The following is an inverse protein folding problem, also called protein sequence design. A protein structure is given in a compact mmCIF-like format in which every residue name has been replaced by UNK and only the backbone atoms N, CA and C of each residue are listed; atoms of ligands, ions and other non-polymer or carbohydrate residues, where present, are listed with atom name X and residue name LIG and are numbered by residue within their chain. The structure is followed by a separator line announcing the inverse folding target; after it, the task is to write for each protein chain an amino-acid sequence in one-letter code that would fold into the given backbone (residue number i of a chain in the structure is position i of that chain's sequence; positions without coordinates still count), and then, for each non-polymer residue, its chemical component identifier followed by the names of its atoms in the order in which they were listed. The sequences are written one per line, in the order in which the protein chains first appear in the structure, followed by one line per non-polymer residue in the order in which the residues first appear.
data_IF_264664980398
#
_entry.id   IF_264664980398
#
_cell.length_a   1.000
_cell.length_b   1.000
_cell.length_c   1.000
_cell.angle_alpha   90.00
_cell.angle_beta   90.00
_cell.angle_gamma   90.00
#
_symmetry.space_group_name_H-M   'P 1'
#
loop_
_entity.id
_entity.type
_entity.pdbx_description
1 polymer ?
#
# COMPACT_ATOMS: atom_id res chain seq x y z
N UNK A 1 -12.64 8.33 -39.86
CA UNK A 1 -13.54 7.99 -41.00
C UNK A 1 -13.18 7.25 -41.57
N UNK A 2 -13.19 6.12 -41.95
CA UNK A 2 -12.63 5.15 -43.06
C UNK A 2 -13.66 6.13 -44.53
N UNK A 3 -12.98 5.52 -45.54
CA UNK A 3 -13.35 6.19 -46.90
C UNK A 3 -14.75 6.55 -47.13
N UNK A 4 -15.85 5.70 -46.60
CA UNK A 4 -16.99 5.84 -47.36
C UNK A 4 -18.40 6.08 -46.32
N UNK A 5 -17.68 6.31 -44.99
CA UNK A 5 -19.04 6.56 -43.75
C UNK A 5 -19.23 5.14 -43.46
N UNK A 6 -19.28 4.00 -43.86
CA UNK A 6 -19.13 2.66 -43.11
C UNK A 6 -18.01 2.06 -42.60
N UNK A 7 -18.10 1.56 -40.82
CA UNK A 7 -17.12 0.75 -40.38
C UNK A 7 -16.43 -0.31 -41.02
N UNK A 8 -15.48 -0.72 -41.17
CA UNK A 8 -14.28 -1.40 -42.08
C UNK A 8 -14.17 -2.48 -41.09
N UNK A 9 -14.08 -3.93 -41.99
CA UNK A 9 -14.14 -5.03 -41.59
C UNK A 9 -12.89 -4.99 -40.55
N UNK A 10 -12.10 -4.69 -41.12
CA UNK A 10 -10.83 -4.56 -40.12
C UNK A 10 -10.23 -3.41 -40.31
N UNK A 11 -9.67 -2.84 -39.28
CA UNK A 11 -9.10 -1.57 -38.69
C UNK A 11 -7.69 -2.27 -38.23
N UNK A 12 -6.67 -1.44 -38.87
CA UNK A 12 -4.82 -1.87 -39.01
C UNK A 12 -4.47 -0.95 -37.82
N UNK A 13 -4.28 -1.00 -36.83
CA UNK A 13 -3.01 0.29 -35.70
C UNK A 13 -2.12 -0.56 -35.84
N UNK A 14 -1.45 0.97 -35.90
CA UNK A 14 0.56 0.41 -35.48
C UNK A 14 0.79 2.41 -34.82
N UNK A 15 1.96 2.04 -34.40
CA UNK A 15 2.53 2.89 -33.52
C UNK A 15 2.02 3.26 -31.98
N UNK A 16 1.27 2.41 -31.70
CA UNK A 16 0.47 2.80 -30.37
C UNK A 16 0.75 1.68 -29.28
N UNK A 17 2.27 1.47 -29.70
CA UNK A 17 3.60 0.70 -28.59
C UNK A 17 2.91 -0.55 -28.39
N UNK A 18 1.82 -0.98 -27.69
CA UNK A 18 1.14 -2.15 -26.79
C UNK A 18 0.56 -3.12 -28.05
N UNK A 19 0.65 -4.60 -28.28
CA UNK A 19 0.20 -5.39 -29.28
C UNK A 19 -1.24 -5.65 -28.46
N UNK A 20 -2.58 -5.43 -29.14
CA UNK A 20 -3.70 -6.19 -29.04
C UNK A 20 -4.78 -6.37 -30.07
N UNK A 21 -5.31 -7.31 -29.84
CA UNK A 21 -6.72 -7.47 -30.95
C UNK A 21 -7.97 -6.99 -30.06
N UNK A 22 -8.84 -6.64 -30.38
CA UNK A 22 -10.67 -6.17 -30.29
C UNK A 22 -11.58 -6.28 -31.36
N UNK A 23 -12.47 -7.01 -30.64
CA UNK A 23 -13.88 -6.81 -31.77
C UNK A 23 -14.87 -5.26 -31.06
N UNK A 24 -14.96 -4.20 -31.75
CA UNK A 24 -16.11 -3.26 -31.60
C UNK A 24 -17.11 -3.32 -32.56
N UNK A 25 -18.42 -3.36 -32.02
CA UNK A 25 -19.48 -3.36 -33.56
C UNK A 25 -19.42 -4.13 -34.07
N UNK A 26 -18.71 -5.35 -34.66
CA UNK A 26 -18.55 -6.18 -35.62
C UNK A 26 -16.92 -5.90 -36.33
N UNK A 27 -15.97 -4.50 -36.17
CA UNK A 27 -15.06 -4.30 -36.39
C UNK A 27 -14.07 -5.09 -36.01
N UNK A 28 -13.28 -6.09 -36.35
CA UNK A 28 -11.80 -6.50 -35.91
C UNK A 28 -10.71 -5.38 -35.43
N UNK A 29 -10.46 -4.89 -34.43
CA UNK A 29 -9.05 -3.99 -34.71
C UNK A 29 -7.98 -4.26 -33.69
N UNK A 30 -7.06 -4.36 -34.80
CA UNK A 30 -5.83 -4.95 -34.66
C UNK A 30 -4.77 -4.37 -34.32
N UNK A 31 -4.20 -3.77 -33.12
CA UNK A 31 -2.88 -3.02 -32.96
C UNK A 31 -1.58 -4.00 -32.91
N UNK A 32 -0.35 -4.05 -33.64
CA UNK A 32 0.17 -4.50 -34.23
C UNK A 32 1.31 -3.91 -32.81
N UNK A 33 1.15 -2.59 -31.90
CA UNK A 33 2.20 -1.87 -31.38
C UNK A 33 2.98 -1.76 -32.24
N UNK A 34 4.44 -1.05 -32.03
CA UNK A 34 5.48 -0.60 -32.77
C UNK A 34 6.86 -1.67 -32.86
N UNK A 35 7.15 -1.34 -34.11
CA UNK A 35 8.21 -1.89 -35.02
C UNK A 35 9.65 -1.44 -33.76
N UNK A 36 10.65 -2.17 -33.29
CA UNK A 36 11.53 -1.95 -32.83
C UNK A 36 11.49 -1.18 -31.50
N UNK A 37 10.13 -1.35 -30.67
CA UNK A 37 9.51 -1.23 -29.24
C UNK A 37 8.92 -2.14 -28.54
N UNK A 38 9.44 -3.24 -27.51
CA UNK A 38 9.05 -4.32 -27.01
C UNK A 38 7.56 -3.92 -25.66
N UNK A 39 6.92 -4.51 -25.83
CA UNK A 39 5.21 -4.79 -25.45
C UNK A 39 5.26 -4.07 -24.02
N UNK A 40 6.42 -3.73 -22.68
CA UNK A 40 6.12 -2.99 -22.01
C UNK A 40 5.64 -4.41 -20.71
N UNK A 41 6.26 -5.29 -21.24
CA UNK A 41 5.78 -6.67 -20.04
C UNK A 41 7.47 -7.52 -19.64
N UNK A 42 8.50 -6.55 -19.74
CA UNK A 42 9.49 -7.66 -19.69
C UNK A 42 10.51 -8.50 -20.33
N UNK A 43 9.59 -8.80 -21.75
CA UNK A 43 9.93 -9.23 -22.85
C UNK A 43 10.91 -7.75 -24.47
N UNK A 44 11.93 -8.26 -24.43
CA UNK A 44 12.52 -7.68 -25.89
C UNK A 44 12.12 -7.88 -26.83
N UNK A 45 10.94 -8.98 -27.15
CA UNK A 45 10.20 -9.40 -28.71
C UNK A 45 9.90 -7.95 -29.07
N UNK A 46 9.98 -8.04 -30.36
CA UNK A 46 9.03 -7.14 -31.03
C UNK A 46 8.24 -8.36 -31.54
N UNK A 47 7.02 -6.93 -32.56
CA UNK A 47 5.50 -7.76 -32.76
C UNK A 47 5.00 -7.37 -34.31
N UNK A 48 4.51 -8.68 -35.13
CA UNK A 48 3.76 -8.42 -35.77
C UNK A 48 2.44 -9.28 -35.75
N UNK A 49 1.47 -8.86 -36.88
CA UNK A 49 0.10 -9.49 -36.57
C UNK A 49 0.10 -10.34 -38.30
N UNK A 50 -0.29 -11.84 -38.10
CA UNK A 50 -0.75 -11.98 -39.26
C UNK A 50 -2.59 -11.94 -39.53
N UNK A 51 -3.35 -11.89 -40.43
CA UNK A 51 -4.38 -11.34 -40.01
C UNK A 51 -5.10 -12.45 -41.58
N UNK A 52 -5.58 -13.31 -40.97
CA UNK A 52 -6.72 -14.23 -41.75
C UNK A 52 -7.91 -13.52 -42.13
N UNK A 53 -8.44 -13.12 -43.49
CA UNK A 53 -9.45 -12.91 -43.93
C UNK A 53 -10.15 -13.68 -45.03
N UNK A 54 -11.16 -14.80 -44.37
CA UNK A 54 -12.19 -15.73 -44.72
C UNK A 54 -13.21 -14.80 -45.36
N UNK A 55 -14.35 -15.48 -46.06
CA UNK A 55 -15.79 -14.95 -46.49
C UNK A 55 -16.45 -14.86 -45.68
N UNK A 56 -16.57 -13.37 -45.09
CA UNK A 56 -17.91 -13.03 -43.79
C UNK A 56 -17.23 -12.61 -42.36
N UNK A 57 -15.33 -13.34 -42.43
CA UNK A 57 -14.97 -13.55 -41.14
C UNK A 57 -13.31 -13.25 -41.15
N UNK A 58 -12.64 -12.10 -40.43
CA UNK A 58 -11.17 -11.55 -40.01
C UNK A 58 -11.24 -12.14 -38.71
N UNK A 59 -9.78 -12.72 -38.83
CA UNK A 59 -8.93 -13.01 -37.54
C UNK A 59 -7.83 -12.39 -37.72
N UNK A 60 -6.96 -12.42 -36.83
CA UNK A 60 -5.63 -11.94 -36.16
C UNK A 60 -5.07 -12.43 -35.20
N UNK A 61 -3.61 -12.78 -35.28
CA UNK A 61 -3.04 -13.47 -34.42
C UNK A 61 -1.60 -12.57 -34.43
N UNK A 62 -1.44 -11.72 -33.35
CA UNK A 62 -0.26 -11.48 -32.38
C UNK A 62 0.73 -12.22 -32.16
N UNK A 63 2.34 -12.09 -33.67
CA UNK A 63 2.94 -13.42 -33.50
C UNK A 63 4.46 -12.68 -32.99
N UNK A 64 4.92 -12.47 -31.90
CA UNK A 64 6.68 -12.24 -30.84
C UNK A 64 7.44 -12.54 -32.07
N UNK A 65 8.14 -11.84 -32.86
CA UNK A 65 9.50 -11.18 -33.14
C UNK A 65 10.35 -11.34 -32.16
N UNK A 66 11.42 -12.70 -32.35
CA UNK A 66 12.89 -12.63 -32.20
C UNK A 66 13.83 -11.39 -32.55
N UNK A 67 14.52 -10.82 -32.04
CA UNK A 67 15.69 -10.14 -32.83
C UNK A 67 17.02 -9.95 -32.37
N UNK A 68 17.68 -9.77 -32.95
CA UNK A 68 19.13 -9.51 -32.61
C UNK A 68 19.66 -8.20 -31.07
N UNK A 69 19.04 -8.51 -30.21
CA UNK A 69 18.73 -7.42 -29.06
C UNK A 69 20.04 -6.53 -28.90
N UNK A 70 21.08 -7.38 -28.79
CA UNK A 70 21.96 -6.92 -28.27
C UNK A 70 23.00 -6.00 -29.73
N UNK A 71 22.75 -6.48 -31.14
CA UNK A 71 23.14 -5.22 -32.13
C UNK A 71 22.54 -4.59 -32.26
N UNK A 72 21.01 -4.65 -32.07
CA UNK A 72 20.23 -3.31 -32.24
C UNK A 72 20.59 -2.20 -31.20
N UNK A 73 21.01 -2.82 -29.94
CA UNK A 73 21.36 -1.69 -28.76
C UNK A 73 22.86 -0.87 -28.83
N UNK A 74 23.42 -1.93 -29.78
CA UNK A 74 25.01 -1.36 -30.25
C UNK A 74 24.66 -0.28 -31.09
N UNK A 75 23.83 -0.86 -32.08
CA UNK A 75 23.46 0.23 -33.53
C UNK A 75 22.69 1.90 -32.73
N UNK A 76 21.63 1.65 -31.80
CA UNK A 76 21.28 2.57 -31.01
C UNK A 76 22.14 3.26 -30.49
N UNK A 77 23.38 2.94 -29.60
CA UNK A 77 24.39 3.60 -29.14
C UNK A 77 25.16 4.41 -30.22
N UNK A 78 25.75 3.49 -31.43
CA UNK A 78 26.31 4.19 -32.19
C UNK A 78 25.93 5.28 -32.75
N UNK A 79 24.78 5.51 -32.94
CA UNK A 79 23.62 6.37 -33.45
C UNK A 79 23.67 7.86 -32.47
N UNK A 80 24.01 7.74 -31.09
CA UNK A 80 23.87 8.65 -30.09
C UNK A 80 22.75 8.76 -30.11
N UNK A 81 21.36 7.77 -29.36
CA UNK A 81 20.59 7.70 -29.13
C UNK A 81 20.25 7.36 -27.31
N UNK A 82 19.62 8.17 -26.62
CA UNK A 82 20.02 8.25 -25.36
C UNK A 82 19.19 6.76 -24.72
N UNK A 83 20.30 6.80 -23.25
CA UNK A 83 20.40 5.17 -23.25
C UNK A 83 18.89 4.78 -22.54
N UNK A 84 17.95 5.66 -22.07
CA UNK A 84 16.61 5.31 -21.54
C UNK A 84 15.84 4.37 -23.34
N UNK A 85 16.09 4.72 -24.24
CA UNK A 85 15.58 4.30 -25.34
C UNK A 85 16.59 2.38 -25.75
N UNK A 86 17.36 2.80 -25.36
CA UNK A 86 18.31 1.11 -25.50
C UNK A 86 17.55 0.68 -24.23
N UNK A 87 17.95 0.68 -23.11
CA UNK A 87 17.27 -0.09 -21.72
C UNK A 87 15.85 -0.13 -22.36
N UNK A 88 14.80 0.07 -22.75
CA UNK A 88 13.73 -0.25 -22.98
C UNK A 88 13.70 -1.68 -24.06
N UNK A 89 14.64 -1.71 -24.97
CA UNK A 89 15.06 -2.57 -25.93
C UNK A 89 15.98 -4.25 -25.26
N UNK A 90 16.44 -3.62 -24.52
CA UNK A 90 17.68 -4.47 -23.82
C UNK A 90 16.56 -5.35 -22.85
N UNK A 91 15.52 -4.36 -21.94
CA UNK A 91 14.81 -5.20 -20.71
C UNK A 91 13.41 -5.41 -20.87
N UNK A 92 12.95 -4.68 -22.18
CA UNK A 92 11.48 -5.33 -22.39
C UNK A 92 10.58 -4.22 -21.42
N UNK A 93 10.97 -3.23 -20.77
CA UNK A 93 10.54 -2.35 -19.92
C UNK A 93 10.38 -0.58 -20.31
N UNK A 94 9.48 -0.16 -20.58
CA UNK A 94 9.71 1.16 -21.00
C UNK A 94 9.91 2.31 -20.29
N UNK A 95 10.84 2.55 -20.47
CA UNK A 95 11.41 3.96 -19.51
C UNK A 95 11.33 5.35 -19.69
N UNK A 96 10.79 5.74 -21.26
CA UNK A 96 10.21 6.39 -21.72
C UNK A 96 9.02 6.53 -22.19
N UNK A 97 7.97 7.43 -22.91
CA UNK A 97 6.87 7.15 -23.21
C UNK A 97 5.46 6.68 -22.09
N UNK A 98 6.08 6.58 -20.84
CA UNK A 98 4.88 6.19 -19.82
C UNK A 98 3.56 6.84 -19.59
N UNK A 99 3.53 7.93 -20.69
CA UNK A 99 2.13 9.01 -20.24
C UNK A 99 1.45 8.44 -21.48
N UNK A 100 1.67 7.79 -22.58
CA UNK A 100 0.74 7.80 -23.22
C UNK A 100 0.42 5.59 -22.82
N UNK A 101 0.91 5.42 -21.53
CA UNK A 101 0.39 4.12 -21.83
C UNK A 101 -1.00 4.25 -20.81
N UNK A 102 -2.05 3.34 -21.08
CA UNK A 102 -3.05 3.61 -20.27
C UNK A 102 -2.83 2.91 -18.95
N UNK A 103 -3.59 3.19 -17.40
CA UNK A 103 -3.41 2.85 -16.54
C UNK A 103 -3.46 1.58 -15.94
N UNK A 104 -4.31 0.58 -16.81
CA UNK A 104 -4.25 -0.97 -16.68
C UNK A 104 -2.83 -1.29 -16.82
N UNK A 105 -2.63 -1.19 -17.85
CA UNK A 105 -1.38 -1.52 -18.70
C UNK A 105 -0.26 -1.04 -17.84
N UNK A 106 0.56 0.36 -17.75
CA UNK A 106 0.99 0.96 -17.07
C UNK A 106 1.19 0.63 -15.44
N UNK A 107 0.06 -0.29 -14.60
CA UNK A 107 -0.14 -1.04 -13.70
C UNK A 107 0.55 -2.47 -13.64
N UNK A 108 0.58 -2.87 -14.97
CA UNK A 108 1.60 -4.42 -15.08
C UNK A 108 3.36 -4.33 -15.32
N UNK A 109 3.32 -2.63 -15.73
CA UNK A 109 4.68 -2.44 -16.41
C UNK A 109 5.68 -2.64 -14.97
N UNK A 110 7.06 -2.52 -15.19
CA UNK A 110 7.96 -2.21 -14.36
C UNK A 110 7.70 -1.05 -13.44
N UNK A 111 8.20 0.03 -14.07
CA UNK A 111 8.01 1.30 -13.80
C UNK A 111 6.84 2.26 -14.46
N UNK A 112 6.21 3.43 -13.60
CA UNK A 112 4.75 4.02 -13.14
C UNK A 112 5.32 5.62 -13.71
N UNK A 113 5.47 6.22 -12.99
CA UNK A 113 6.26 7.43 -13.12
C UNK A 113 7.44 7.87 -13.69
N UNK A 114 7.31 9.21 -14.16
CA UNK A 114 7.98 10.07 -14.64
C UNK A 114 8.74 10.55 -13.26
N UNK A 115 10.48 10.60 -12.81
CA UNK A 115 11.01 11.24 -12.02
C UNK A 115 10.60 12.45 -11.20
N UNK A 116 10.69 13.30 -12.72
CA UNK A 116 10.32 14.98 -12.11
C UNK A 116 8.74 14.61 -11.74
N UNK A 117 8.14 13.99 -11.97
CA UNK A 117 6.42 14.35 -11.40
C UNK A 117 6.21 13.45 -10.41
N UNK A 118 7.39 12.90 -9.50
CA UNK A 118 7.42 12.67 -7.95
C UNK A 118 7.56 14.62 -7.61
N UNK A 119 6.21 14.68 -6.19
CA UNK A 119 6.71 15.72 -6.09
C UNK A 119 8.24 16.48 -5.10
N UNK A 120 8.30 17.60 -5.65
CA UNK A 120 10.03 17.66 -5.39
C UNK A 120 9.49 18.40 -3.78
N UNK A 121 10.29 18.64 -3.04
CA UNK A 121 10.29 18.97 -1.51
C UNK A 121 8.55 19.19 -0.77
N UNK A 122 9.01 18.03 0.13
CA UNK A 122 7.48 17.81 1.09
C UNK A 122 7.81 18.17 2.51
N UNK A 123 7.91 19.58 2.35
CA UNK A 123 7.68 19.82 4.22
C UNK A 123 6.65 20.42 4.76
N UNK A 124 6.08 19.96 4.51
CA UNK A 124 4.40 20.20 5.31
C UNK A 124 4.68 20.57 6.63
N UNK A 125 4.28 21.48 7.71
CA UNK A 125 4.05 21.28 8.76
C UNK A 125 3.63 20.53 9.66
N UNK A 126 4.31 19.29 10.07
CA UNK A 126 3.97 17.96 10.75
C UNK A 126 3.47 17.26 9.93
N UNK A 127 3.68 16.88 8.93
CA UNK A 127 3.48 15.97 8.03
C UNK A 127 3.77 15.61 6.52
N UNK A 128 5.45 15.39 6.99
CA UNK A 128 6.31 14.94 6.17
C UNK A 128 5.96 13.45 5.37
N UNK A 129 5.93 13.50 3.77
CA UNK A 129 6.45 12.27 3.55
C UNK A 129 7.85 11.64 3.84
N UNK A 130 8.79 11.98 4.63
CA UNK A 130 9.90 12.37 5.15
C UNK A 130 10.10 10.91 5.60
N UNK A 131 9.91 9.80 4.95
CA UNK A 131 10.20 8.35 5.77
C UNK A 131 10.87 7.82 4.90
N UNK A 132 9.93 8.67 3.73
CA UNK A 132 10.07 7.37 2.38
C UNK A 132 11.32 8.46 1.48
N UNK A 133 12.21 7.03 1.31
CA UNK A 133 13.58 7.57 0.79
C UNK A 133 13.46 8.10 -0.59
N UNK A 134 14.61 8.69 -1.14
CA UNK A 134 14.27 9.14 -2.57
C UNK A 134 14.54 7.52 -3.16
N UNK A 135 13.73 7.59 -4.78
CA UNK A 135 13.79 6.04 -4.86
C UNK A 135 15.37 5.92 -5.39
N UNK A 136 16.48 5.30 -5.53
CA UNK A 136 17.58 5.14 -6.09
C UNK A 136 17.88 5.46 -7.24
N UNK A 137 18.81 6.04 -7.09
CA UNK A 137 19.14 7.08 -8.78
C UNK A 137 19.93 6.31 -9.51
N UNK A 138 19.06 5.49 -10.47
CA UNK A 138 19.50 4.39 -11.63
C UNK A 138 19.93 4.82 -12.94
N UNK A 139 19.64 6.42 -12.82
CA UNK A 139 19.74 7.40 -13.69
C UNK A 139 18.76 7.28 -14.98
N UNK A 140 18.30 6.70 -14.37
CA UNK A 140 16.91 6.58 -15.36
C UNK A 140 15.77 7.93 -15.14
N UNK A 141 14.84 8.15 -15.93
CA UNK A 141 13.88 9.34 -16.32
C UNK A 141 12.66 8.80 -15.43
N UNK A 142 12.68 7.55 -14.95
CA UNK A 142 11.43 6.88 -14.53
C UNK A 142 11.59 5.67 -13.34
N UNK A 143 10.57 5.84 -12.73
CA UNK A 143 10.77 5.18 -11.37
C UNK A 143 9.45 3.83 -11.04
N UNK A 144 9.65 3.63 -9.86
CA UNK A 144 8.33 2.61 -9.57
C UNK A 144 7.48 3.43 -8.62
N UNK A 145 6.42 3.03 -8.46
CA UNK A 145 5.33 3.61 -7.67
C UNK A 145 5.96 2.93 -6.24
N UNK A 146 5.71 1.98 -5.91
CA UNK A 146 6.28 1.18 -4.68
C UNK A 146 7.51 1.81 -4.75
N UNK A 147 8.34 2.00 -3.07
CA UNK A 147 8.86 2.13 -2.97
C UNK A 147 9.58 3.81 -3.55
N UNK A 148 8.50 4.69 -3.89
CA UNK A 148 8.55 5.96 -3.96
C UNK A 148 8.04 6.72 -2.51
N UNK A 149 8.17 7.82 -3.01
CA UNK A 149 7.79 8.73 -1.67
C UNK A 149 6.11 8.55 -1.83
N UNK A 150 5.48 9.08 -2.93
CA UNK A 150 4.16 8.27 -3.11
C UNK A 150 3.37 7.28 -2.30
N UNK A 151 4.12 5.70 -2.79
CA UNK A 151 4.06 4.73 -1.99
C UNK A 151 5.06 3.73 -1.09
N UNK A 152 5.72 4.09 -0.09
CA UNK A 152 6.13 3.50 0.57
C UNK A 152 5.93 2.09 0.54
N UNK A 153 7.18 1.13 0.51
CA UNK A 153 7.40 -0.08 0.63
C UNK A 153 6.61 -0.45 1.97
N UNK A 154 5.60 -0.21 2.58
CA UNK A 154 5.06 -0.84 3.77
C UNK A 154 3.92 -1.99 3.77
N UNK A 155 3.63 -3.31 3.99
CA UNK A 155 2.52 -4.02 3.83
C UNK A 155 1.46 -4.26 5.70
N UNK A 156 0.25 -3.26 5.48
CA UNK A 156 -0.26 -3.58 6.48
C UNK A 156 -0.92 -4.74 6.51
N UNK A 157 -1.03 -5.17 8.10
CA UNK A 157 -2.36 -6.53 7.91
C UNK A 157 -2.70 -6.55 9.49
N UNK A 158 -4.40 -6.88 9.21
CA UNK A 158 -5.26 -7.10 10.19
C UNK A 158 -5.33 -8.52 10.79
N UNK A 159 -4.84 -8.65 11.81
CA UNK A 159 -4.33 -9.72 12.14
C UNK A 159 -6.05 -10.78 12.78
N UNK A 160 -6.75 -9.65 13.34
CA UNK A 160 -8.07 -10.44 13.53
C UNK A 160 -8.84 -8.53 13.71
N UNK A 161 -10.11 -8.57 14.19
CA UNK A 161 -10.86 -7.70 14.17
C UNK A 161 -11.82 -7.67 15.36
N UNK A 162 -11.53 -8.86 16.45
CA UNK A 162 -11.92 -9.03 17.66
C UNK A 162 -11.02 -7.70 18.64
N UNK A 163 -11.92 -6.94 19.42
CA UNK A 163 -10.81 -6.06 20.31
C UNK A 163 -11.55 -6.33 21.85
N UNK A 164 -10.70 -5.98 22.96
CA UNK A 164 -11.37 -5.89 24.23
C UNK A 164 -11.67 -4.55 24.34
N UNK A 165 -11.69 -3.96 23.59
CA UNK A 165 -12.21 -2.14 23.36
C UNK A 165 -13.43 -2.18 22.87
N UNK A 166 -14.34 -1.18 22.81
CA UNK A 166 -15.63 -0.95 21.80
C UNK A 166 -14.95 1.15 21.15
N UNK A 167 -14.09 1.25 20.76
CA UNK A 167 -13.47 2.85 20.71
C UNK A 167 -14.92 3.60 19.93
N UNK A 168 -15.10 4.46 20.45
CA UNK A 168 -16.33 5.50 19.82
C UNK A 168 -15.81 6.00 18.25
N UNK A 169 -14.66 6.23 18.41
CA UNK A 169 -13.80 6.52 16.88
C UNK A 169 -12.95 5.44 15.89
N UNK A 170 -13.53 4.06 16.40
CA UNK A 170 -13.03 2.65 15.78
C UNK A 170 -12.99 2.68 14.39
N UNK A 171 -12.17 2.75 13.62
CA UNK A 171 -12.22 3.40 11.94
C UNK A 171 -13.03 1.97 11.49
N UNK A 172 -12.57 0.70 12.32
CA UNK A 172 -12.88 -0.84 11.10
C UNK A 172 -13.93 -1.17 12.40
N UNK A 173 -14.50 -0.47 13.60
CA UNK A 173 -15.70 -0.77 14.22
C UNK A 173 -15.27 -2.21 14.88
N UNK A 174 -14.16 -2.51 14.87
CA UNK A 174 -13.59 -3.44 16.17
C UNK A 174 -14.00 -3.43 17.66
N UNK A 175 -14.62 -4.36 17.91
CA UNK A 175 -15.28 -4.48 19.14
C UNK A 175 -14.82 -6.09 20.04
N UNK A 176 -15.67 -6.06 21.64
CA UNK A 176 -15.91 -7.49 21.88
C UNK A 176 -16.80 -8.42 21.15
N UNK A 177 -17.87 -7.53 20.69
CA UNK A 177 -18.99 -8.13 20.03
C UNK A 177 -18.70 -8.40 18.44
N UNK A 178 -17.56 -7.96 17.76
CA UNK A 178 -17.39 -8.09 16.37
C UNK A 178 -16.78 -9.58 15.86
N UNK A 179 -17.23 -9.74 15.17
CA UNK A 179 -16.60 -10.97 14.60
C UNK A 179 -14.97 -11.21 14.40
N UNK A 180 -14.47 -12.32 14.92
CA UNK A 180 -12.72 -12.00 15.40
C UNK A 180 -12.16 -12.12 13.72
N UNK A 181 -12.43 -12.74 13.06
CA UNK A 181 -11.81 -12.52 11.47
C UNK A 181 -10.51 -12.52 11.57
N UNK A 182 -9.67 -13.75 12.18
CA UNK A 182 -8.49 -14.26 12.56
C UNK A 182 -7.96 -14.97 11.60
N UNK A 183 -6.55 -13.86 10.77
CA UNK A 183 -5.87 -14.57 10.15
C UNK A 183 -4.93 -16.00 9.95
N UNK A 184 -5.37 -15.97 11.88
CA UNK A 184 -4.21 -17.19 11.78
C UNK A 184 -2.23 -17.39 11.22
N UNK A 185 -1.57 -18.29 12.25
CA UNK A 185 -0.56 -18.24 11.75
C UNK A 185 0.01 -18.54 10.92
N UNK A 186 -0.46 -19.57 9.59
CA UNK A 186 0.11 -20.12 8.71
C UNK A 186 -0.30 -19.12 7.04
N UNK A 187 -1.24 -18.51 7.93
CA UNK A 187 -1.48 -17.51 6.96
C UNK A 187 -1.05 -16.12 7.15
N UNK A 188 -0.49 -15.88 7.77
CA UNK A 188 0.25 -14.49 8.48
C UNK A 188 1.91 -14.65 8.04
N UNK A 189 2.35 -15.85 8.01
CA UNK A 189 3.09 -16.22 7.76
C UNK A 189 3.59 -16.55 6.08
N UNK A 190 2.70 -17.21 5.24
CA UNK A 190 2.53 -16.98 4.15
C UNK A 190 2.85 -15.50 3.69
N UNK A 191 1.95 -14.44 3.82
CA UNK A 191 1.90 -13.48 3.69
C UNK A 191 3.11 -12.34 3.91
N UNK A 192 3.82 -12.87 5.14
CA UNK A 192 5.14 -12.23 5.41
C UNK A 192 6.03 -13.00 4.49
N UNK A 193 6.07 -14.48 4.15
CA UNK A 193 7.06 -14.33 2.85
C UNK A 193 6.85 -14.54 1.70
N UNK A 194 5.95 -13.61 1.20
CA UNK A 194 4.95 -13.20 0.18
C UNK A 194 5.53 -11.80 0.09
N UNK A 195 5.69 -10.56 1.08
CA UNK A 195 5.53 -9.38 1.48
C UNK A 195 7.35 -9.35 1.29
N UNK A 196 7.84 -10.19 1.16
CA UNK A 196 9.69 -10.03 1.55
C UNK A 196 10.02 -10.25 -0.07
N UNK A 197 8.88 -11.44 -0.41
CA UNK A 197 9.76 -11.41 -2.38
C UNK A 197 8.83 -10.30 -2.95
N UNK A 198 8.09 -9.89 -3.03
CA UNK A 198 7.38 -8.60 -3.27
C UNK A 198 8.19 -7.00 -2.86
N UNK A 199 9.53 -7.40 -2.39
CA UNK A 199 10.55 -6.10 -1.75
C UNK A 199 9.84 -4.93 -0.40
N UNK A 200 8.21 -5.81 0.32
CA UNK A 200 8.22 -4.73 1.38
C UNK A 200 9.62 -4.23 2.22
N UNK A 201 9.67 -3.28 2.62
CA UNK A 201 10.61 -3.09 3.41
C UNK A 201 10.43 -2.78 5.25
N UNK A 202 8.60 -3.06 5.08
CA UNK A 202 8.51 -3.08 6.54
C UNK A 202 6.84 -3.21 6.84
N UNK A 203 6.80 -4.04 7.76
CA UNK A 203 5.54 -4.57 7.95
C UNK A 203 4.88 -3.70 9.62
N UNK A 204 3.09 -3.41 8.96
CA UNK A 204 2.66 -2.81 10.20
C UNK A 204 1.43 -3.88 10.54
N UNK A 205 1.87 -4.59 11.26
CA UNK A 205 0.50 -5.51 11.98
C UNK A 205 -0.21 -5.07 13.27
N UNK A 206 -1.62 -5.05 12.99
CA UNK A 206 -2.57 -4.37 13.52
C UNK A 206 -3.68 -5.04 13.39
N UNK A 207 -5.15 -5.28 14.27
CA UNK A 207 -6.25 -5.33 14.45
C UNK A 207 -7.16 -4.66 15.05
N UNK A 208 -8.16 -5.66 15.50
CA UNK A 208 -9.16 -5.01 16.51
C UNK A 208 -7.92 -4.74 17.78
N UNK A 209 -7.77 -6.25 18.78
CA UNK A 209 -6.44 -5.74 19.26
C UNK A 209 -5.23 -6.92 18.82
N UNK A 210 -4.23 -6.86 18.64
CA UNK A 210 -3.66 -7.93 17.85
C UNK A 210 -3.41 -8.79 19.06
N UNK A 211 -2.88 -9.11 20.00
CA UNK A 211 -2.92 -9.74 21.19
C UNK A 211 -4.06 -10.63 22.29
N UNK A 212 -5.19 -10.09 21.25
CA UNK A 212 -6.23 -10.93 21.42
C UNK A 212 -6.20 -12.25 21.06
N UNK A 213 -5.61 -12.26 19.61
CA UNK A 213 -5.37 -13.68 18.85
C UNK A 213 -4.15 -14.13 19.36
N UNK A 214 -4.80 -15.85 19.81
CA UNK A 214 -3.48 -16.80 20.04
C UNK A 214 -2.08 -16.44 19.63
N UNK A 215 -2.05 -16.49 18.37
CA UNK A 215 -0.81 -17.05 17.91
C UNK A 215 0.23 -15.27 18.16
N UNK A 216 -0.45 -14.36 18.40
CA UNK A 216 0.12 -13.15 18.18
C UNK A 216 1.93 -13.26 17.88
N UNK A 217 1.86 -13.24 19.47
CA UNK A 217 3.38 -13.59 19.40
C UNK A 217 4.92 -14.43 18.71
N UNK A 218 3.97 -15.47 18.28
CA UNK A 218 4.44 -16.37 17.33
C UNK A 218 4.77 -15.72 15.96
N UNK A 219 3.45 -14.92 15.76
CA UNK A 219 3.56 -13.91 14.17
C UNK A 219 4.38 -13.12 14.33
N UNK A 220 4.61 -12.24 15.63
CA UNK A 220 5.18 -11.16 15.67
C UNK A 220 6.85 -11.68 15.57
N UNK A 221 7.19 -12.92 16.22
CA UNK A 221 8.50 -13.35 16.21
C UNK A 221 8.85 -13.95 14.92
N UNK A 222 7.95 -14.23 13.92
CA UNK A 222 8.30 -15.18 12.30
C UNK A 222 8.55 -13.68 11.23
N UNK A 223 7.33 -12.88 11.91
CA UNK A 223 7.19 -11.28 11.06
C UNK A 223 9.04 -10.57 11.37
N UNK A 224 9.38 -10.03 12.65
CA UNK A 224 10.14 -9.40 12.97
C UNK A 224 11.76 -9.91 12.50
N UNK A 225 11.68 -11.48 12.13
CA UNK A 225 13.12 -12.22 11.69
C UNK A 225 13.15 -11.60 10.37
N UNK A 226 11.93 -11.57 9.93
CA UNK A 226 12.21 -10.98 8.22
C UNK A 226 12.63 -9.73 8.10
N UNK A 227 11.43 -9.10 8.24
CA UNK A 227 11.23 -7.72 8.15
C UNK A 227 10.94 -6.81 9.08
N UNK A 228 11.28 -5.10 9.24
CA UNK A 228 10.97 -4.30 10.20
C UNK A 228 9.94 -4.63 10.81
N UNK A 229 9.09 -4.89 12.27
CA UNK A 229 7.94 -4.79 12.19
C UNK A 229 6.95 -3.89 13.20
N UNK A 230 6.37 -3.56 12.85
CA UNK A 230 5.35 -2.68 13.97
C UNK A 230 4.24 -3.16 14.07
N UNK A 231 3.96 -3.14 15.84
CA UNK A 231 2.18 -3.75 15.97
C UNK A 231 1.58 -2.85 16.77
N UNK A 232 0.79 -2.36 16.40
CA UNK A 232 -0.28 -1.70 17.02
C UNK A 232 -1.02 -2.08 17.79
N UNK A 233 -1.07 -1.91 19.28
CA UNK A 233 -2.06 -2.55 19.87
C UNK A 233 -2.18 -1.55 21.06
N UNK A 234 -3.82 -1.80 21.89
CA UNK A 234 -3.63 -0.68 23.20
C UNK A 234 -2.94 -0.87 24.60
N UNK A 235 -2.11 -1.63 24.19
CA UNK A 235 -0.99 -1.96 25.19
C UNK A 235 -1.78 -2.89 26.40
N UNK A 236 -2.87 -2.64 26.91
CA UNK A 236 -4.07 -3.49 28.04
C UNK A 236 -3.48 -4.99 28.02
N UNK A 237 -3.58 -5.37 27.10
CA UNK A 237 -2.97 -6.90 27.58
C UNK A 237 -1.28 -7.34 27.36
N UNK A 238 -0.56 -6.23 27.67
CA UNK A 238 0.72 -7.26 27.71
C UNK A 238 1.31 -7.26 28.70
N UNK A 239 0.55 -6.92 30.11
CA UNK A 239 1.36 -7.54 31.36
C UNK A 239 0.38 -8.20 32.69
N UNK A 240 0.90 -9.17 32.57
CA UNK A 240 0.65 -10.29 33.44
C UNK A 240 -0.49 -11.22 32.67
N UNK A 241 -0.92 -12.55 33.75
CA UNK A 241 -1.58 -13.72 32.50
C UNK A 241 -0.72 -14.31 32.07
N UNK A 242 -1.16 -15.03 30.68
CA UNK A 242 -0.69 -16.06 29.94
C UNK A 242 0.24 -15.00 28.96
N UNK A 243 -0.22 -13.53 28.67
CA UNK A 243 -0.27 -12.97 27.30
C UNK A 243 1.15 -12.66 27.69
N UNK A 244 1.29 -12.05 29.03
CA UNK A 244 2.61 -11.12 29.36
C UNK A 244 3.77 -12.50 29.57
N UNK A 245 3.67 -13.94 29.88
CA UNK A 245 4.73 -14.69 29.87
C UNK A 245 5.20 -14.53 28.05
N UNK A 246 4.01 -14.64 27.60
CA UNK A 246 4.32 -15.34 25.90
C UNK A 246 4.98 -13.79 25.46
N UNK A 247 4.47 -12.91 25.50
CA UNK A 247 5.06 -11.49 25.31
C UNK A 247 6.96 -11.28 25.51
N UNK A 248 6.88 -11.91 26.65
CA UNK A 248 8.64 -12.18 27.40
C UNK A 248 9.64 -12.84 26.35
N UNK A 249 8.91 -13.76 25.80
CA UNK A 249 9.91 -14.56 24.23
C UNK A 249 10.46 -13.20 23.27
N UNK A 250 10.06 -12.31 23.03
CA UNK A 250 10.25 -11.25 22.08
C UNK A 250 10.99 -10.10 23.09
N UNK A 251 11.93 -10.24 23.88
CA UNK A 251 12.81 -9.56 24.85
C UNK A 251 13.72 -9.37 23.72
N UNK A 252 14.07 -8.00 24.36
CA UNK A 252 15.16 -7.59 23.39
C UNK A 252 15.44 -7.10 21.49
N UNK A 253 13.77 -8.11 21.16
CA UNK A 253 14.04 -7.74 19.44
C UNK A 253 14.23 -6.45 18.62
N UNK A 254 15.61 -6.29 18.05
CA UNK A 254 15.75 -5.08 17.90
C UNK A 254 14.61 -4.33 16.17
N UNK A 255 14.25 -5.61 15.83
CA UNK A 255 13.52 -5.18 14.92
C UNK A 255 11.83 -5.15 15.06
N UNK A 256 11.63 -5.11 16.36
CA UNK A 256 10.12 -5.23 16.80
C UNK A 256 9.58 -4.29 17.44
N UNK A 257 8.51 -2.98 16.89
CA UNK A 257 8.28 -2.00 17.28
C UNK A 257 6.57 -2.14 18.16
N UNK A 258 6.58 -2.01 19.38
CA UNK A 258 5.41 -1.61 19.72
C UNK A 258 4.47 -0.37 19.69
N UNK A 259 3.65 0.38 18.84
CA UNK A 259 3.20 1.10 18.97
C UNK A 259 1.91 1.12 19.27
N UNK A 260 1.85 1.76 20.80
CA UNK A 260 0.41 1.52 21.43
C UNK A 260 -0.24 2.88 21.41
N UNK A 261 -1.61 2.86 21.50
CA UNK A 261 -2.16 3.86 21.86
C UNK A 261 -2.82 4.82 22.48
N UNK A 262 -2.37 6.20 23.00
CA UNK A 262 -2.37 6.77 24.43
C UNK A 262 -3.63 8.18 23.68
N UNK A 263 -4.41 8.48 23.77
CA UNK A 263 -5.57 9.48 23.47
C UNK A 263 -5.41 10.52 24.57
N UNK A 264 -4.35 10.27 25.24
CA UNK A 264 -4.40 11.73 26.16
C UNK A 264 -3.45 11.46 27.76
N UNK A 265 -2.81 12.92 28.33
CA UNK A 265 -2.19 12.33 29.46
C UNK A 265 -2.58 12.66 30.35
N UNK A 266 -4.16 12.51 30.55
CA UNK A 266 -4.86 12.02 32.01
C UNK A 266 -6.11 10.81 31.39
N UNK A 267 -6.13 10.08 32.38
CA UNK A 267 -7.03 9.18 32.41
C UNK A 267 -8.55 9.44 32.13
N UNK A 268 -8.81 10.77 32.76
CA UNK A 268 -10.54 10.99 31.99
C UNK A 268 -10.01 11.43 30.73
N UNK A 269 -9.53 12.00 29.79
CA UNK A 269 -9.44 12.18 28.61
C UNK A 269 -9.22 11.23 27.33
N UNK A 270 -8.44 10.30 27.97
CA UNK A 270 -7.91 8.89 27.14
C UNK A 270 -9.19 7.93 27.50
N UNK A 271 -9.50 7.82 28.51
CA UNK A 271 -10.85 6.89 29.09
C UNK A 271 -12.27 7.30 28.15
N UNK A 272 -11.95 8.63 27.48
CA UNK A 272 -13.58 9.23 27.82
C UNK A 272 -13.96 8.36 26.36
N UNK A 273 -13.00 8.07 25.33
CA UNK A 273 -13.17 7.76 24.13
C UNK A 273 -13.19 6.26 24.09
N UNK A 274 -11.69 5.58 24.44
CA UNK A 274 -11.69 4.16 24.87
C UNK A 274 -12.01 3.35 25.74
N UNK A 275 -13.05 3.54 26.62
CA UNK A 275 -13.43 2.84 27.75
C UNK A 275 -12.75 3.01 29.37
N UNK A 276 -13.52 3.12 30.36
CA UNK A 276 -12.83 3.30 31.72
C UNK A 276 -11.62 2.13 31.74
N UNK A 277 -11.03 2.97 32.39
CA UNK A 277 -9.75 2.21 33.58
C UNK A 277 -8.79 1.28 32.26
N UNK A 278 -8.80 2.16 30.24
CA UNK A 278 -7.72 2.04 29.52
C UNK A 278 -6.26 1.97 29.73
N UNK A 279 -6.54 3.53 30.23
CA UNK A 279 -5.05 4.41 30.25
C UNK A 279 -4.28 3.97 31.45
N UNK A 280 -4.91 3.52 32.86
CA UNK A 280 -3.84 2.89 33.71
C UNK A 280 -3.14 1.66 32.87
N UNK A 281 -4.03 0.55 32.59
CA UNK A 281 -3.64 -0.26 31.60
C UNK A 281 -2.92 -0.68 30.51
N UNK A 282 -3.16 0.44 29.67
CA UNK A 282 -2.18 0.91 28.66
C UNK A 282 -0.75 1.31 29.13
N UNK A 283 -0.68 2.04 30.24
CA UNK A 283 0.46 2.73 30.42
C UNK A 283 1.21 1.89 31.45
N UNK A 284 0.22 0.71 32.33
CA UNK A 284 1.09 -0.74 32.71
C UNK A 284 1.81 -1.63 31.32
N UNK A 285 1.27 -1.37 30.91
CA UNK A 285 1.64 -2.69 29.27
C UNK A 285 2.83 -2.19 28.54
N UNK A 286 3.01 -0.45 28.45
CA UNK A 286 3.99 0.28 27.36
C UNK A 286 5.52 0.07 28.62
N UNK A 287 5.26 0.07 29.99
CA UNK A 287 6.10 -0.11 30.96
C UNK A 287 6.63 -1.43 30.76
N UNK A 288 5.95 -2.74 30.78
CA UNK A 288 6.22 -3.80 30.59
C UNK A 288 7.28 -3.92 29.20
N UNK A 289 6.71 -3.61 28.17
CA UNK A 289 6.93 -4.18 27.01
C UNK A 289 8.46 -2.83 26.79
N UNK A 290 8.56 -1.85 27.77
CA UNK A 290 10.02 -1.34 28.26
C UNK A 290 10.92 -2.31 29.38
N UNK A 291 10.32 -2.96 29.98
CA UNK A 291 11.23 -4.11 31.04
C UNK A 291 11.83 -4.69 30.31
N UNK A 292 11.02 -5.15 29.09
CA UNK A 292 11.36 -6.48 28.04
C UNK A 292 12.16 -5.96 26.49
N UNK A 293 12.91 -4.43 27.08
CA UNK A 293 13.56 -3.97 25.69
C UNK A 293 13.09 -3.91 24.92
N UNK A 294 11.71 -3.98 24.30
CA UNK A 294 10.96 -3.29 23.26
C UNK A 294 10.94 -1.86 22.77
N UNK A 295 11.53 -2.12 21.04
CA UNK A 295 10.93 -1.18 20.79
C UNK A 295 9.55 -0.29 20.99
N UNK A 296 9.68 0.82 21.39
CA UNK A 296 8.48 1.58 21.96
C UNK A 296 8.11 3.04 20.89
N UNK A 297 6.52 3.27 20.10
CA UNK A 297 6.31 4.25 19.70
C UNK A 297 5.13 4.33 20.64
N UNK A 298 4.16 5.39 20.64
CA UNK A 298 3.16 5.98 20.57
C UNK A 298 2.12 6.77 19.57
N UNK A 299 1.18 6.53 19.38
CA UNK A 299 0.42 7.52 18.79
C UNK A 299 -0.50 8.18 19.61
N UNK A 300 -1.30 9.53 19.42
CA UNK A 300 -2.42 10.20 19.96
C UNK A 300 -3.32 10.08 18.76
N UNK A 301 -4.61 9.67 19.12
CA UNK A 301 -6.08 10.45 18.38
C UNK A 301 -6.28 11.45 18.54
N UNK A 302 -6.16 12.52 18.35
CA UNK A 302 -7.05 13.80 18.97
C UNK A 302 -8.64 14.00 18.52
N UNK A 303 -9.20 14.08 19.55
CA UNK A 303 -10.21 14.01 20.10
C UNK A 303 -10.76 15.32 20.75
N UNK A 304 -12.25 15.90 20.73
CA UNK A 304 -12.53 17.33 21.21
C UNK A 304 -12.52 17.03 23.04
N UNK A 305 -11.74 16.05 23.72
CA UNK A 305 -11.68 15.83 24.59
C UNK A 305 -10.39 15.96 25.39
N UNK A 306 -9.63 15.74 24.21
CA UNK A 306 -7.94 15.82 24.77
C UNK A 306 -7.19 16.88 24.11
N UNK A 307 -7.85 18.06 22.81
CA UNK A 307 -7.37 18.93 21.82
C UNK A 307 -6.43 19.43 23.20
N UNK A 308 -5.44 19.48 22.38
CA UNK A 308 -3.83 20.42 23.03
C UNK A 308 -3.15 19.63 24.16
N UNK A 309 -3.40 18.59 24.74
CA UNK A 309 -2.69 17.42 25.52
C UNK A 309 -1.45 17.21 24.96
N UNK A 310 -1.02 17.05 23.59
CA UNK A 310 -0.09 16.38 22.79
C UNK A 310 1.44 16.61 23.42
N UNK A 311 1.24 18.10 23.81
CA UNK A 311 2.77 18.22 24.36
C UNK A 311 2.87 18.24 25.75
N UNK A 312 1.67 18.02 26.88
CA UNK A 312 1.47 17.23 28.19
C UNK A 312 1.91 15.99 27.68
N UNK A 313 1.46 14.85 27.27
CA UNK A 313 1.24 13.73 26.62
C UNK A 313 2.64 13.20 26.24
N UNK A 314 3.48 14.15 25.61
CA UNK A 314 4.82 13.86 24.94
C UNK A 314 5.78 13.85 26.38
N UNK A 315 5.62 14.97 26.96
CA UNK A 315 6.38 14.89 28.22
C UNK A 315 6.02 13.97 29.29
N UNK A 316 5.04 13.29 29.31
CA UNK A 316 4.69 12.05 30.05
C UNK A 316 5.42 10.77 29.58
N UNK A 317 5.38 10.76 28.11
CA UNK A 317 5.85 9.78 27.29
C UNK A 317 7.08 9.79 27.30
N UNK A 318 8.08 10.76 27.32
CA UNK A 318 9.51 10.90 27.38
C UNK A 318 10.24 10.33 28.93
N UNK A 319 9.41 10.26 29.96
CA UNK A 319 9.58 9.02 31.08
C UNK A 319 9.83 8.02 30.82
N UNK A 320 8.94 7.54 30.33
CA UNK A 320 9.06 5.99 29.08
C UNK A 320 9.89 5.81 28.11
N UNK A 321 10.54 6.53 27.45
CA UNK A 321 11.87 6.64 26.46
C UNK A 321 11.06 6.75 25.26
N UNK A 322 9.78 7.62 24.99
CA UNK A 322 9.10 7.80 24.16
C UNK A 322 9.59 9.71 23.64
N UNK A 323 10.40 9.12 22.40
CA UNK A 323 10.88 10.86 22.40
C UNK A 323 10.66 11.17 20.61
N UNK A 324 10.68 12.66 20.69
CA UNK A 324 10.83 12.47 18.81
C UNK A 324 10.13 12.46 18.06
N UNK A 325 10.56 11.50 17.10
CA UNK A 325 9.90 10.87 16.33
C UNK A 325 9.16 9.74 16.75
N UNK A 326 9.07 8.98 18.00
CA UNK A 326 8.65 7.84 18.76
C UNK A 326 7.11 8.11 19.44
N UNK A 327 6.90 9.92 19.23
CA UNK A 327 5.37 10.25 19.50
C UNK A 327 4.88 10.67 18.48
N UNK A 328 3.57 10.24 17.98
CA UNK A 328 2.83 11.36 16.61
C UNK A 328 1.43 11.74 17.04
N UNK A 329 0.50 12.60 17.30
CA UNK A 329 -0.95 12.86 17.54
C UNK A 329 -0.96 13.20 15.92
N UNK A 330 -2.32 12.82 15.79
CA UNK A 330 -3.10 12.17 14.29
C UNK A 330 -4.76 12.87 14.73
N UNK A 331 -5.13 13.28 13.74
CA UNK A 331 -6.78 13.63 13.58
C UNK A 331 -7.69 12.23 14.08
N UNK A 332 -8.52 13.07 14.21
CA UNK A 332 -10.03 11.94 14.25
C UNK A 332 -10.24 11.58 12.74
N UNK A 333 -10.06 10.54 12.33
CA UNK A 333 -11.00 10.50 10.90
C UNK A 333 -12.63 9.64 11.82
N UNK A 334 -13.32 10.70 10.16
CA UNK A 334 -14.77 10.29 10.43
C UNK A 334 -15.32 8.91 9.60
N UNK A 335 -15.18 7.64 10.17
CA UNK A 335 -15.20 6.86 9.63
C UNK A 335 -15.11 5.62 10.86
N UNK A 336 -15.81 4.50 10.02
CA UNK A 336 -16.28 3.38 11.04
C UNK A 336 -17.49 3.98 12.10
N UNK A 337 -17.26 3.70 13.55
CA UNK A 337 -17.56 3.62 14.17
C UNK A 337 -17.80 5.61 14.65
N UNK A 338 -17.09 6.16 14.30
CA UNK A 338 -16.94 8.11 14.21
C UNK A 338 -17.01 8.32 12.88
N UNK A 339 -18.27 7.43 12.13
CA UNK A 339 -18.80 8.10 10.77
C UNK A 339 -19.85 8.99 10.83
N UNK A 340 -20.45 9.52 11.79
CA UNK A 340 -20.82 10.39 12.06
C UNK A 340 -20.59 11.81 13.22
N UNK A 341 -19.33 11.92 13.60
CA UNK A 341 -17.87 12.51 14.01
C UNK A 341 -18.39 14.21 13.39
N UNK A 342 -18.44 14.76 13.32
CA UNK A 342 -18.47 16.39 13.02
C UNK A 342 -17.50 16.80 12.33
N UNK A 343 -16.39 17.10 13.29
CA UNK A 343 -15.13 17.25 13.93
C UNK A 343 -13.66 16.40 12.86
N UNK A 344 -14.35 14.94 12.77
CA UNK A 344 -13.13 14.33 11.77
C UNK A 344 -12.88 14.37 10.68
N UNK A 345 -11.74 14.12 10.05
CA UNK A 345 -11.50 14.35 8.85
C UNK A 345 -12.13 13.68 8.02
N UNK A 346 -12.70 13.92 7.09
CA UNK A 346 -12.91 12.74 5.89
C UNK A 346 -11.36 12.58 4.94
N UNK A 347 -11.76 11.05 5.07
CA UNK A 347 -10.76 10.53 4.22
C UNK A 347 -11.24 9.54 3.21
N UNK A 348 -10.44 9.47 1.88
CA UNK A 348 -11.30 8.44 0.69
C UNK A 348 -9.84 8.30 -0.15
N UNK A 349 -9.71 7.33 -1.35
CA UNK A 349 -9.24 7.02 -1.81
C UNK A 349 -8.84 8.14 -2.68
N UNK A 350 -9.39 8.78 -3.20
CA UNK A 350 -8.94 10.24 -3.93
C UNK A 350 -8.25 11.45 -3.60
N UNK A 351 -8.20 10.78 -2.04
CA UNK A 351 -7.28 11.80 -0.83
C UNK A 351 -6.42 11.75 -0.82
N UNK A 352 -6.35 10.09 -0.29
CA UNK A 352 -5.16 9.69 0.46
C UNK A 352 -4.07 8.87 -0.53
N UNK A 353 -2.67 8.82 -0.01
CA UNK A 353 -2.07 8.00 -0.84
C UNK A 353 -2.45 6.69 -0.36
N UNK A 354 -2.10 5.35 -1.21
CA UNK A 354 -2.39 3.75 -0.68
C UNK A 354 -0.86 3.56 -0.06
N UNK A 355 -1.82 2.58 1.43
CA UNK A 355 -0.87 1.99 1.93
C UNK A 355 -1.63 0.04 2.20
N UNK A 356 -1.15 -0.08 0.68
CA UNK A 356 -2.05 -1.65 0.64
C UNK A 356 -1.64 -2.70 1.73
N UNK A 357 -2.94 -2.74 1.89
CA UNK A 357 -3.50 -3.39 3.92
C UNK A 357 -4.03 -4.68 3.18
N UNK A 358 -3.87 -5.86 4.24
CA UNK A 358 -4.69 -7.00 4.05
C UNK A 358 -5.40 -7.58 5.33
N UNK A 359 -6.29 -8.15 4.89
CA UNK A 359 -7.17 -8.41 6.33
C UNK A 359 -8.17 -9.70 5.76
N UNK A 360 -8.77 -10.34 6.85
CA UNK A 360 -9.02 -11.54 6.48
C UNK A 360 -10.14 -11.87 5.15
N UNK A 361 -10.80 -10.55 4.75
CA UNK A 361 -11.57 -10.58 4.28
C UNK A 361 -11.36 -10.23 2.30
N UNK A 362 -10.25 -9.58 2.50
CA UNK A 362 -9.08 -8.88 1.10
C UNK A 362 -8.59 -8.29 1.21
N UNK A 363 -7.91 -7.57 0.12
CA UNK A 363 -7.13 -6.66 -0.18
C UNK A 363 -8.06 -5.06 0.02
N UNK A 364 -7.26 -4.02 0.86
CA UNK A 364 -7.72 -2.47 1.04
C UNK A 364 -6.55 -0.89 0.55
N UNK A 365 -7.33 -0.29 0.25
CA UNK A 365 -6.85 1.07 -0.28
C UNK A 365 -5.66 1.18 1.25
N UNK A 366 -5.74 1.04 2.31
CA UNK A 366 -5.14 1.92 3.68
C UNK A 366 -5.80 1.43 4.79
N UNK A 367 -5.33 1.08 5.80
CA UNK A 367 -5.45 0.48 6.92
C UNK A 367 -6.98 1.13 7.64
N UNK A 368 -7.19 2.50 7.41
CA UNK A 368 -8.18 3.25 8.00
C UNK A 368 -9.83 2.51 7.17
N UNK A 369 -9.13 2.06 6.36
CA UNK A 369 -10.47 1.30 5.19
C UNK A 369 -10.44 -0.02 5.51
N UNK A 370 -9.89 -0.46 6.27
CA UNK A 370 -9.95 -2.25 6.39
C UNK A 370 -10.88 -2.87 6.48
N UNK A 371 -12.26 -1.95 7.02
CA UNK A 371 -13.51 -2.69 6.96
C UNK A 371 -14.37 -2.92 5.71
N UNK A 372 -14.69 -4.00 5.48
CA UNK A 372 -15.67 -4.18 3.84
C UNK A 372 -16.75 -3.40 4.32
N UNK A 373 -17.64 -2.87 5.43
CA UNK A 373 -18.81 -2.81 5.72
C UNK A 373 -19.12 -1.08 5.93
N UNK A 374 -18.04 -0.80 6.91
CA UNK A 374 -17.36 0.68 7.15
C UNK A 374 -17.06 1.06 6.29
N UNK A 375 -15.81 0.79 5.30
CA UNK A 375 -15.21 1.45 3.96
C UNK A 375 -15.37 1.06 2.68
N UNK A 376 -16.34 0.47 2.23
CA UNK A 376 -16.11 -0.49 0.81
C UNK A 376 -16.07 0.75 -0.39
N UNK A 377 -15.77 1.81 -0.18
CA UNK A 377 -14.70 2.31 -1.02
C UNK A 377 -13.35 2.12 -1.15
N UNK A 378 -12.55 1.46 0.15
CA UNK A 378 -11.47 1.20 0.61
C UNK A 378 -11.26 -0.18 -0.20
N UNK A 379 -12.18 -0.75 -0.77
CA UNK A 379 -11.92 -2.41 -0.93
C UNK A 379 -10.94 -2.16 -2.33
N UNK A 380 -9.99 -2.93 -2.53
CA UNK A 380 -9.57 -3.05 -3.67
C UNK A 380 -9.50 -4.72 -4.52
N UNK A 381 -9.34 -5.58 -3.58
CA UNK A 381 -9.78 -6.99 -4.20
C UNK A 381 -10.49 -7.98 -2.77
N UNK A 382 -12.12 -8.29 -3.17
CA UNK A 382 -12.49 -9.24 -2.31
C UNK A 382 -12.62 -10.67 -2.47
N UNK A 383 -12.32 -11.79 -1.57
CA UNK A 383 -12.63 -12.97 -1.54
C UNK A 383 -11.36 -13.65 -1.80
N UNK A 384 -11.16 -14.80 -1.31
CA UNK A 384 -9.73 -15.70 -1.20
C UNK A 384 -8.50 -15.37 -1.24
N UNK A 385 -7.54 -15.79 -1.27
CA UNK A 385 -5.92 -15.58 -1.39
C UNK A 385 -5.72 -14.47 -2.59
N UNK A 386 -5.79 -13.56 -2.54
CA UNK A 386 -5.54 -12.82 -3.16
C UNK A 386 -3.92 -12.33 -3.33
N UNK A 387 -2.88 -12.61 -4.04
CA UNK A 387 -1.37 -12.43 -4.43
C UNK A 387 -1.26 -11.14 -3.94
N UNK A 388 -0.25 -10.55 -2.97
CA UNK A 388 0.22 -9.65 -3.16
C UNK A 388 0.95 -8.56 -4.40
N UNK A 389 1.32 -9.21 -4.92
CA UNK A 389 1.91 -8.87 -6.43
C UNK A 389 0.19 -8.28 -7.06
N UNK A 390 -0.43 -8.76 -7.40
CA UNK A 390 -2.03 -8.58 -7.61
C UNK A 390 -2.59 -7.01 -7.14
N UNK A 391 -2.34 -7.50 -5.69
CA UNK A 391 -2.83 -5.88 -4.87
C UNK A 391 -2.24 -4.87 -5.17
N UNK A 392 -0.87 -5.12 -5.44
CA UNK A 392 0.21 -3.76 -6.12
C UNK A 392 -0.30 -3.44 -6.83
N UNK A 393 -0.68 -4.52 -8.38
CA UNK A 393 -1.29 -4.34 -9.69
C UNK A 393 -2.32 -3.31 -9.41
N UNK A 394 -3.23 -3.93 -8.82
CA UNK A 394 -4.59 -2.70 -8.32
C UNK A 394 -4.46 -2.07 -7.75
N UNK A 395 -3.78 -1.71 -7.27
CA UNK A 395 -3.76 -0.18 -6.36
C UNK A 395 -3.36 0.76 -7.36
N UNK A 396 -2.15 0.36 -8.27
CA UNK A 396 -1.42 1.29 -8.58
C UNK A 396 -2.44 1.44 -10.10
N UNK A 397 -2.95 0.43 -10.56
CA UNK A 397 -4.09 1.01 -11.68
C UNK A 397 -4.95 2.19 -11.46
N UNK A 398 -5.75 1.73 -9.78
CA UNK A 398 -6.47 2.57 -9.52
C UNK A 398 -6.19 3.89 -8.79
N UNK A 399 -4.95 3.85 -8.61
CA UNK A 399 -4.32 5.19 -8.53
C UNK A 399 -4.36 5.87 -9.74
N UNK A 400 -3.67 5.68 -10.76
CA UNK A 400 -3.20 5.96 -12.10
C UNK A 400 -4.78 6.47 -11.97
N UNK A 401 -5.81 5.82 -12.51
CA UNK A 401 -7.39 5.88 -12.91
C UNK A 401 -7.76 7.71 -12.04
N UNK A 402 -7.49 7.32 -11.00
CA UNK A 402 -8.10 8.71 -10.14
C UNK A 402 -7.30 9.82 -10.36
N UNK A 403 -6.02 9.73 -10.47
CA UNK A 403 -5.01 10.87 -11.17
C UNK A 403 -5.12 11.67 -12.63
N UNK A 404 -5.50 10.41 -13.16
CA UNK A 404 -5.96 10.71 -14.77
C UNK A 404 -7.45 11.76 -15.01
N UNK A 405 -8.62 11.38 -14.08
CA UNK A 405 -9.72 11.93 -13.77
C UNK A 405 -9.93 13.18 -13.62
N UNK A 406 -8.35 13.44 -12.06
CA UNK A 406 -9.26 14.48 -11.73
C UNK A 406 -7.73 15.72 -11.33
N UNK A 407 -6.82 15.43 -11.52
CA UNK A 407 -5.54 16.05 -12.15
C UNK A 407 -4.84 16.29 -10.70
N UNK A 408 -5.48 15.97 -9.17
CA UNK A 408 -5.22 16.18 -7.96
C UNK A 408 -3.93 15.16 -7.46
N UNK A 409 -3.45 15.96 -6.51
CA UNK A 409 -2.50 15.09 -6.03
C UNK A 409 -2.79 14.12 -4.91
N UNK A 410 -2.63 13.86 -4.19
CA UNK A 410 -3.10 12.87 -2.82
C UNK A 410 -2.52 13.67 -1.41
N UNK A 411 -2.68 13.37 -0.66
CA UNK A 411 -2.32 13.80 0.75
C UNK A 411 -2.02 12.97 1.61
N UNK A 412 -0.85 12.72 2.33
CA UNK A 412 -0.07 11.74 2.89
C UNK A 412 -1.44 11.92 4.48
N UNK A 413 -1.36 10.45 4.60
CA UNK A 413 -2.17 10.20 6.05
C UNK A 413 -1.10 8.91 6.65
N UNK A 414 -0.57 9.17 7.51
CA UNK A 414 0.19 8.72 8.53
C UNK A 414 -0.59 7.64 9.49
N UNK A 415 -0.88 6.20 9.37
CA UNK A 415 -1.35 5.64 10.33
C UNK A 415 -0.72 5.02 11.11
N UNK A 416 0.66 5.10 10.92
CA UNK A 416 2.18 4.63 11.80
C UNK A 416 2.54 6.03 12.47
N UNK A 417 3.75 5.61 13.16
CA UNK A 417 4.27 6.96 13.83
C UNK A 417 5.92 6.31 13.15
#
# INVERSE_FOLDING_TARGET
RACNGEPPDVLLCTHTGIPWTRRVDGTLIVNVGAVGRPANDGRAESWYALVDVHHGRAEATLVPLAYDVAAQAAAMRAAGLPEPFVETIETGWWTTCLEVVPPPERARGRYHLYRERLPTGFAVEGAGWADAGEPEDDGLPVVTLFGSPLFPPRLWIYSNFHCNLACDYCVVASSPAARKRSLGFDRFAALVDEAVAENFSELYVTGGEPFVEPDMVDMLAYASERLPTVCLTNAMLLRGGRRGRELARLAGRENLVLQSSIDGSHASTHDAWRGRGSFAKAMNGIAYARELGLGLRVAMTETPANRGEGAELGRLLAGLGVQGDDFAVRPLVARGSAAGVEEGIQVSEAVMVPELTVTADGLHWHPVGGDIGASPDFVVAQGGRVPLSEGKRLITQRFLELRQADGTLPEAFHCAV
#
